data_IF_621892561111
#
_entry.id   IF_621892561111
#
_cell.length_a   1.000
_cell.length_b   1.000
_cell.length_c   1.000
_cell.angle_alpha   90.00
_cell.angle_beta   90.00
_cell.angle_gamma   90.00
#
_symmetry.space_group_name_H-M   'P 1'
#
loop_
_entity.id
_entity.type
_entity.pdbx_description
1 polymer ?
#
# COMPACT_ATOMS: atom_id res chain seq x y z
N UNK A 1 -13.25 -19.75 11.25
CA UNK A 1 -12.51 -18.71 11.20
C UNK A 1 -13.52 -17.55 11.25
N UNK A 2 -13.66 -16.75 11.78
CA UNK A 2 -14.81 -15.84 11.74
C UNK A 2 -13.96 -14.41 11.37
N UNK A 3 -14.55 -14.08 10.07
CA UNK A 3 -14.03 -12.84 9.34
C UNK A 3 -15.34 -11.85 9.65
N UNK A 4 -15.27 -10.28 10.04
CA UNK A 4 -16.42 -9.50 10.30
C UNK A 4 -17.51 -9.01 8.87
N UNK A 5 -16.88 -8.98 7.94
CA UNK A 5 -17.86 -8.98 6.90
C UNK A 5 -17.44 -10.84 6.05
N UNK A 6 -18.97 -10.82 5.62
CA UNK A 6 -19.00 -12.63 4.92
C UNK A 6 -20.25 -11.94 3.91
N UNK A 7 -19.88 -13.42 2.73
CA UNK A 7 -20.84 -12.92 1.60
C UNK A 7 -22.76 -12.94 2.06
N UNK A 8 -22.98 -13.45 3.44
CA UNK A 8 -23.86 -13.52 3.49
C UNK A 8 -24.78 -12.37 3.82
N UNK A 9 -23.98 -11.09 3.84
CA UNK A 9 -25.04 -9.72 4.01
C UNK A 9 -23.75 -8.63 2.73
N UNK A 10 -24.60 -8.04 1.85
CA UNK A 10 -24.44 -7.07 0.77
C UNK A 10 -24.10 -5.64 1.62
N UNK A 11 -23.15 -4.45 1.53
CA UNK A 11 -23.02 -3.60 1.96
C UNK A 11 -22.89 -2.12 0.78
N UNK A 12 -23.48 -2.34 -0.63
CA UNK A 12 -23.87 -1.75 -1.18
C UNK A 12 -23.27 -0.22 -1.37
N UNK A 13 -23.59 0.76 0.02
CA UNK A 13 -23.62 1.52 0.46
C UNK A 13 -22.65 2.11 1.11
N UNK A 14 -22.34 1.57 1.70
CA UNK A 14 -20.88 1.82 2.43
C UNK A 14 -19.43 2.75 2.62
N UNK A 15 -19.58 3.64 2.90
CA UNK A 15 -18.56 4.32 3.07
C UNK A 15 -17.65 4.61 3.90
N UNK A 16 -17.70 3.95 4.86
CA UNK A 16 -16.05 4.04 5.86
C UNK A 16 -16.75 2.58 6.89
N UNK A 17 -15.25 2.36 6.88
CA UNK A 17 -15.14 1.32 7.93
C UNK A 17 -14.13 1.56 8.73
N UNK A 18 -14.50 1.16 10.56
CA UNK A 18 -13.78 1.92 11.67
C UNK A 18 -13.94 0.90 11.82
N UNK A 19 -12.87 -0.08 12.69
CA UNK A 19 -12.99 -1.01 13.62
C UNK A 19 -11.51 -1.38 14.44
N UNK A 20 -12.37 -1.24 16.31
CA UNK A 20 -11.48 -0.82 16.95
C UNK A 20 -11.27 -1.72 18.04
N UNK A 21 -10.31 -2.43 18.51
CA UNK A 21 -10.36 -3.28 20.22
C UNK A 21 -10.66 -4.42 19.47
N UNK A 22 -10.80 -4.90 18.56
CA UNK A 22 -11.02 -6.33 17.87
C UNK A 22 -9.72 -7.85 17.77
N UNK A 23 -9.26 -7.78 19.22
CA UNK A 23 -7.94 -8.60 19.44
C UNK A 23 -8.15 -9.68 18.91
N UNK A 24 -9.14 -10.39 18.62
CA UNK A 24 -9.24 -12.06 18.26
C UNK A 24 -9.57 -11.99 16.57
N UNK A 25 -9.80 -11.14 16.62
CA UNK A 25 -9.83 -10.43 14.75
C UNK A 25 -9.07 -10.92 13.74
N UNK A 26 -8.83 -12.40 13.57
CA UNK A 26 -7.90 -12.60 12.53
C UNK A 26 -7.98 -11.97 10.60
N UNK A 27 -9.15 -11.78 10.55
CA UNK A 27 -9.54 -11.34 9.12
C UNK A 27 -10.62 -10.38 8.99
N UNK A 28 -10.65 -9.63 8.15
CA UNK A 28 -11.99 -8.30 8.22
C UNK A 28 -12.55 -8.78 6.87
N UNK A 29 -12.20 -9.26 6.13
CA UNK A 29 -12.68 -9.70 4.82
C UNK A 29 -13.09 -11.32 4.06
N UNK A 30 -14.11 -11.58 3.97
CA UNK A 30 -14.09 -13.04 3.43
C UNK A 30 -15.31 -13.12 2.72
N UNK A 31 -14.38 -12.61 1.27
CA UNK A 31 -15.99 -12.88 0.32
C UNK A 31 -15.43 -13.12 -0.60
N UNK A 32 -16.27 -14.18 -1.01
CA UNK A 32 -16.26 -15.03 -2.29
C UNK A 32 -17.38 -14.70 -3.09
N UNK A 33 -17.11 -13.71 -4.41
CA UNK A 33 -17.29 -13.50 -5.48
C UNK A 33 -19.16 -12.98 -5.68
N UNK A 34 -20.09 -13.53 -5.05
CA UNK A 34 -21.58 -13.10 -4.87
C UNK A 34 -22.19 -12.20 -4.31
N UNK A 35 -21.20 -11.21 -4.20
CA UNK A 35 -22.16 -9.85 -4.16
C UNK A 35 -21.05 -8.94 -5.08
N UNK A 36 -21.41 -8.62 -6.13
CA UNK A 36 -20.62 -7.59 -6.71
C UNK A 36 -20.82 -5.83 -6.26
N UNK A 37 -21.60 -5.86 -6.04
CA UNK A 37 -21.54 -4.24 -5.62
C UNK A 37 -21.18 -3.74 -3.86
N UNK A 38 -21.44 -4.85 -3.16
CA UNK A 38 -20.51 -4.53 -1.93
C UNK A 38 -19.49 -4.16 -1.50
N UNK A 39 -19.26 -3.02 -0.80
CA UNK A 39 -17.84 -2.11 -0.88
C UNK A 39 -17.07 -1.04 -2.00
N UNK A 40 -18.43 -1.03 -2.94
CA UNK A 40 -18.34 -0.35 -4.21
C UNK A 40 -17.91 1.14 -3.95
N UNK A 41 -18.72 1.71 -2.73
CA UNK A 41 -18.40 3.38 -2.53
C UNK A 41 -18.13 3.32 -1.09
N UNK A 42 -16.77 2.52 -0.79
CA UNK A 42 -16.35 2.36 0.70
C UNK A 42 -15.12 3.37 0.02
N UNK A 43 -15.17 4.88 0.97
CA UNK A 43 -13.67 5.53 0.34
C UNK A 43 -12.94 5.88 2.00
N UNK A 44 -13.41 5.06 2.96
CA UNK A 44 -12.74 5.21 4.29
C UNK A 44 -12.31 3.84 5.13
N UNK A 45 -10.97 3.75 5.33
CA UNK A 45 -11.00 2.44 5.98
C UNK A 45 -9.84 2.59 7.38
N UNK A 46 -10.77 2.27 8.35
CA UNK A 46 -10.05 2.98 10.01
C UNK A 46 -9.97 1.49 10.70
N UNK A 47 -8.89 0.83 10.80
CA UNK A 47 -8.23 -0.28 11.92
C UNK A 47 -7.44 0.35 12.94
N UNK A 48 -8.02 -0.14 14.04
CA UNK A 48 -6.68 0.60 15.32
C UNK A 48 -6.78 -0.80 16.19
N UNK A 49 -5.65 -1.51 16.82
CA UNK A 49 -5.76 -2.19 18.03
C UNK A 49 -6.36 -3.20 17.89
N UNK A 50 -6.24 -3.89 16.58
CA UNK A 50 -6.49 -5.10 16.09
C UNK A 50 -5.61 -6.47 16.21
N UNK A 51 -5.44 -6.88 17.32
CA UNK A 51 -3.50 -7.50 17.72
C UNK A 51 -3.36 -8.41 16.71
N UNK A 52 -4.46 -9.24 16.36
CA UNK A 52 -4.17 -10.56 15.97
C UNK A 52 -4.58 -10.89 14.24
N UNK A 53 -4.49 -9.34 13.68
CA UNK A 53 -5.33 -9.28 12.29
C UNK A 53 -3.67 -9.42 11.35
N UNK A 54 -3.99 -10.24 10.74
CA UNK A 54 -2.62 -10.56 9.71
C UNK A 54 -3.08 -9.92 8.38
N UNK A 55 -3.98 -9.37 7.79
CA UNK A 55 -4.16 -9.14 6.94
C UNK A 55 -5.72 -7.94 6.43
N UNK A 56 -5.07 -6.62 6.13
CA UNK A 56 -6.15 -5.87 5.82
C UNK A 56 -6.88 -6.39 4.54
N UNK A 57 -6.31 -6.06 3.46
CA UNK A 57 -7.21 -6.46 2.26
C UNK A 57 -6.51 -8.00 1.81
N UNK A 58 -7.49 -8.87 1.80
CA UNK A 58 -7.11 -10.39 1.04
C UNK A 58 -7.26 -9.84 -0.34
N UNK A 59 -6.95 -10.84 -1.23
CA UNK A 59 -7.23 -10.87 -2.89
C UNK A 59 -8.51 -10.78 -2.86
N UNK A 60 -9.64 -11.30 -2.20
CA UNK A 60 -10.85 -11.24 -2.34
C UNK A 60 -11.55 -9.56 -2.42
N UNK A 61 -10.97 -8.63 -2.02
CA UNK A 61 -11.11 -7.28 -2.04
C UNK A 61 -10.49 -6.73 -3.25
N UNK A 62 -9.49 -7.09 -4.14
CA UNK A 62 -9.19 -6.60 -5.19
C UNK A 62 -10.11 -6.57 -6.58
N UNK A 63 -9.67 -5.15 -7.11
CA UNK A 63 -10.47 -4.63 -7.47
C UNK A 63 -12.16 -4.06 -6.84
N UNK A 64 -12.07 -4.27 -5.58
CA UNK A 64 -13.41 -3.68 -5.25
C UNK A 64 -13.09 -2.38 -4.12
N UNK A 65 -11.68 -1.96 -3.84
CA UNK A 65 -11.06 -1.01 -3.80
C UNK A 65 -10.87 0.56 -4.18
N UNK A 66 -11.16 0.32 -5.26
CA UNK A 66 -11.56 1.34 -6.60
C UNK A 66 -11.70 3.19 -6.26
N UNK A 67 -12.71 3.11 -5.22
CA UNK A 67 -13.50 4.42 -4.36
C UNK A 67 -12.19 4.18 -3.07
N UNK A 68 -11.25 3.63 -2.04
CA UNK A 68 -10.96 4.37 -1.12
C UNK A 68 -9.84 5.05 -1.45
N UNK A 69 -10.19 5.93 -0.63
CA UNK A 69 -9.46 7.66 -0.32
C UNK A 69 -8.89 7.70 0.71
N UNK A 70 -8.87 6.92 1.81
CA UNK A 70 -8.59 7.17 3.01
C UNK A 70 -8.20 5.48 4.09
N UNK A 71 -6.65 5.50 4.07
CA UNK A 71 -6.70 3.95 5.00
C UNK A 71 -5.60 4.49 6.17
N UNK A 72 -6.18 4.20 7.37
CA UNK A 72 -5.36 4.45 8.76
C UNK A 72 -5.11 2.86 9.21
N UNK A 73 -3.86 2.66 9.54
CA UNK A 73 -4.05 1.49 10.25
C UNK A 73 -2.90 1.10 11.59
N UNK A 74 -3.65 1.69 12.70
CA UNK A 74 -2.63 1.52 13.98
C UNK A 74 -2.63 0.38 14.62
N UNK A 75 -2.35 0.29 15.73
CA UNK A 75 -1.49 -1.27 16.75
C UNK A 75 -2.08 -2.42 16.53
N UNK A 76 -1.97 -3.12 15.19
CA UNK A 76 -1.81 -3.71 14.50
C UNK A 76 -0.83 -4.81 13.95
N UNK A 77 -0.23 -5.63 15.28
CA UNK A 77 1.30 -5.95 15.86
C UNK A 77 1.28 -7.03 14.44
N UNK A 78 0.33 -7.78 14.47
CA UNK A 78 0.22 -9.42 13.88
C UNK A 78 -0.36 -8.90 12.15
N UNK A 79 -0.37 -7.77 11.88
CA UNK A 79 -0.37 -7.26 9.90
C UNK A 79 1.32 -7.36 9.30
N UNK A 80 1.27 -8.33 8.45
CA UNK A 80 2.34 -8.30 7.60
C UNK A 80 2.49 -7.62 6.62
N UNK A 81 1.35 -7.95 5.59
CA UNK A 81 0.52 -6.60 4.28
C UNK A 81 -0.08 -6.57 4.88
N UNK A 82 -0.40 -5.37 4.17
CA UNK A 82 -1.79 -3.94 3.76
C UNK A 82 -2.47 -4.59 2.99
N UNK A 83 -2.15 -4.80 1.87
CA UNK A 83 -2.62 -5.54 0.27
C UNK A 83 -2.61 -6.74 -0.49
N UNK A 84 -2.94 -7.83 -0.03
CA UNK A 84 -2.58 -8.97 -0.93
C UNK A 84 -3.09 -9.18 -1.96
N UNK A 85 -1.67 -9.27 -2.91
CA UNK A 85 -2.08 -9.04 -4.83
C UNK A 85 -2.31 -10.45 -5.07
N UNK A 86 -3.01 -10.86 -5.81
CA UNK A 86 -2.74 -12.35 -6.67
C UNK A 86 -2.57 -11.72 -8.37
N UNK A 87 -1.72 -12.87 -8.52
CA UNK A 87 -1.62 -12.88 -10.14
C UNK A 87 -2.46 -13.78 -10.88
N UNK A 88 -3.07 -13.17 -12.30
CA UNK A 88 -3.76 -14.40 -12.79
C UNK A 88 -3.28 -15.03 -12.91
N UNK A 89 -4.18 -16.51 -13.24
CA UNK A 89 -3.70 -17.58 -14.15
C UNK A 89 -4.14 -17.11 -15.39
N UNK A 90 -3.01 -17.34 -16.64
CA UNK A 90 -2.92 -16.85 -17.93
C UNK A 90 -3.86 -17.10 -18.36
N UNK A 91 -4.61 -17.77 -18.45
CA UNK A 91 -5.69 -18.87 -19.41
C UNK A 91 -6.98 -17.22 -18.93
N UNK A 92 -7.87 -17.05 -18.31
CA UNK A 92 -8.74 -15.80 -18.46
C UNK A 92 -8.84 -14.17 -17.63
N UNK A 93 -9.00 -13.68 -18.54
CA UNK A 93 -9.42 -11.90 -17.87
C UNK A 93 -8.44 -10.93 -18.02
N UNK A 94 -9.00 -10.50 -18.98
CA UNK A 94 -8.23 -8.89 -19.03
C UNK A 94 -8.26 -8.68 -17.37
N UNK A 95 -7.02 -7.69 -16.83
CA UNK A 95 -6.87 -7.74 -15.92
C UNK A 95 -7.08 -5.75 -15.96
N UNK A 96 -8.86 -5.59 -16.00
CA UNK A 96 -8.54 -4.22 -15.21
C UNK A 96 -8.28 -4.06 -14.17
N UNK A 97 -7.15 -2.90 -14.15
CA UNK A 97 -6.47 -2.40 -13.34
C UNK A 97 -7.48 -1.07 -12.82
N UNK A 98 -8.30 -0.48 -12.26
CA UNK A 98 -8.58 0.13 -11.86
C UNK A 98 -7.66 1.55 -11.28
N UNK A 99 -7.52 2.85 -11.62
CA UNK A 99 -6.30 3.35 -10.80
C UNK A 99 -6.93 3.17 -9.55
N UNK A 100 -5.93 3.14 -8.70
CA UNK A 100 -6.39 3.28 -7.36
C UNK A 100 -6.49 5.03 -6.98
N UNK A 101 -8.04 5.48 -5.62
CA UNK A 101 -8.33 6.24 -5.66
C UNK A 101 -7.70 6.73 -4.17
N UNK A 102 -6.73 6.06 -3.82
CA UNK A 102 -6.44 6.60 -2.59
C UNK A 102 -5.44 7.73 -2.28
N UNK A 103 -5.94 8.90 -1.63
CA UNK A 103 -5.03 9.49 -1.39
C UNK A 103 -4.32 9.85 -0.05
N UNK A 104 -4.94 9.37 0.91
CA UNK A 104 -4.05 9.23 2.27
C UNK A 104 -3.75 7.88 2.55
N UNK A 105 -2.33 7.52 3.56
CA UNK A 105 -2.13 6.10 4.12
C UNK A 105 -1.64 6.76 5.39
N UNK A 106 -1.87 5.74 6.31
CA UNK A 106 -0.86 5.85 7.65
C UNK A 106 -0.94 4.49 8.76
N UNK A 107 0.12 4.47 8.86
CA UNK A 107 0.36 3.42 9.23
C UNK A 107 1.48 3.35 10.63
N UNK A 108 0.87 2.65 11.20
CA UNK A 108 1.58 2.76 12.89
C UNK A 108 1.04 2.29 13.48
N UNK A 109 2.91 1.53 14.29
CA UNK A 109 3.15 0.81 15.76
C UNK A 109 2.32 -0.85 14.47
N UNK A 110 2.47 -1.16 13.48
CA UNK A 110 2.44 -2.02 12.84
C UNK A 110 4.20 -2.81 13.18
N UNK A 111 4.49 -3.61 13.65
CA UNK A 111 5.75 -4.33 14.16
C UNK A 111 6.02 -5.57 12.86
N UNK A 112 5.31 -6.24 12.58
CA UNK A 112 5.39 -6.89 11.29
C UNK A 112 5.26 -6.71 10.22
N UNK A 113 4.07 -6.00 9.79
CA UNK A 113 4.62 -4.92 8.81
C UNK A 113 6.04 -4.72 7.52
N UNK A 114 6.05 -5.91 6.81
CA UNK A 114 7.32 -5.51 5.88
C UNK A 114 6.83 -5.05 4.85
N UNK A 115 5.53 -5.33 3.81
CA UNK A 115 5.20 -4.18 2.48
C UNK A 115 3.96 -3.95 2.99
N UNK A 116 3.70 -2.81 2.25
CA UNK A 116 2.59 -2.17 2.16
C UNK A 116 1.80 -3.05 1.00
N UNK A 117 2.21 -3.28 -0.03
CA UNK A 117 1.67 -4.38 -1.53
C UNK A 117 2.48 -5.53 -1.30
N UNK A 118 1.72 -6.74 -0.89
CA UNK A 118 2.68 -7.97 -1.26
C UNK A 118 3.36 -8.45 -2.83
N UNK A 119 2.69 -7.86 -3.48
CA UNK A 119 3.53 -8.00 -4.68
C UNK A 119 3.05 -6.60 -6.07
N UNK A 120 3.66 -6.53 -7.13
CA UNK A 120 3.67 -5.67 -7.70
C UNK A 120 3.45 -6.65 -9.22
N UNK A 121 2.35 -7.04 -9.51
CA UNK A 121 1.89 -7.64 -10.99
C UNK A 121 2.52 -6.97 -12.20
N UNK A 122 3.49 -7.87 -13.00
CA UNK A 122 3.72 -7.01 -14.19
C UNK A 122 4.57 -5.02 -14.05
N UNK A 123 4.56 -4.47 -12.96
CA UNK A 123 4.43 -3.05 -12.78
C UNK A 123 3.24 -2.28 -13.07
N UNK A 124 1.95 -2.81 -12.74
CA UNK A 124 1.14 -2.38 -13.36
C UNK A 124 0.01 -1.31 -12.60
N UNK A 125 0.63 -1.53 -11.05
CA UNK A 125 -0.33 -0.76 -9.77
C UNK A 125 0.03 0.83 -10.26
N UNK A 126 -1.27 1.47 -10.20
CA UNK A 126 -1.25 2.99 -10.07
C UNK A 126 -1.93 3.60 -9.21
N UNK A 127 -1.12 4.51 -8.82
CA UNK A 127 -1.93 4.90 -7.40
C UNK A 127 -1.97 6.81 -7.43
N UNK A 128 -2.74 7.58 -8.94
CA UNK A 128 -2.31 8.65 -9.41
C UNK A 128 -2.92 10.01 -8.32
N UNK A 129 -3.81 9.76 -7.31
CA UNK A 129 -3.96 10.19 -6.57
C UNK A 129 -3.31 10.70 -5.30
N UNK A 130 -2.26 9.26 -4.78
CA UNK A 130 -1.66 9.48 -3.59
C UNK A 130 -0.49 10.57 -3.41
N UNK A 131 -1.35 11.28 -2.37
CA UNK A 131 -1.06 12.44 -1.58
C UNK A 131 -0.07 12.33 -0.52
N UNK A 132 -0.62 11.69 0.41
CA UNK A 132 -0.06 11.85 1.87
C UNK A 132 0.65 10.38 2.43
N UNK A 133 1.22 10.16 2.92
CA UNK A 133 2.04 8.50 3.24
C UNK A 133 2.34 9.10 4.45
N UNK A 134 2.50 8.85 5.16
CA UNK A 134 2.88 8.47 6.68
C UNK A 134 3.22 7.16 7.63
N UNK A 135 4.46 6.60 8.30
CA UNK A 135 4.51 5.63 8.68
C UNK A 135 5.38 5.98 10.31
N UNK A 136 4.88 5.13 11.21
CA UNK A 136 5.43 5.50 12.29
C UNK A 136 5.23 4.07 13.10
N UNK A 137 6.68 3.80 14.08
CA UNK A 137 7.05 2.86 14.33
C UNK A 137 6.90 1.50 14.19
N UNK A 138 7.27 1.22 12.63
CA UNK A 138 7.10 0.02 11.76
C UNK A 138 8.51 -0.19 11.56
N UNK A 139 9.35 -1.27 12.88
CA UNK A 139 10.59 -1.73 12.90
C UNK A 139 10.75 -2.43 11.29
N UNK A 140 10.06 -3.17 11.03
CA UNK A 140 10.09 -4.69 9.94
C UNK A 140 9.85 -4.09 8.77
N UNK A 141 9.36 -2.47 8.61
CA UNK A 141 8.99 -2.22 7.19
C UNK A 141 10.62 -2.05 6.27
N UNK A 142 10.47 -3.33 5.02
CA UNK A 142 11.32 -2.64 4.64
C UNK A 142 11.24 -1.82 2.84
N UNK A 143 10.04 -1.82 2.94
CA UNK A 143 9.53 -1.13 1.66
C UNK A 143 8.34 0.07 2.11
N UNK A 144 7.81 0.81 1.08
CA UNK A 144 6.40 1.20 1.16
C UNK A 144 5.97 0.85 0.00
N UNK A 145 6.91 1.75 -1.44
CA UNK A 145 6.06 1.53 -2.53
C UNK A 145 6.66 -0.06 -3.84
N UNK A 146 5.64 -0.60 -4.28
CA UNK A 146 6.49 -1.22 -5.48
C UNK A 146 6.87 0.18 -6.39
N UNK A 147 7.98 -0.88 -7.37
CA UNK A 147 8.58 -0.10 -8.66
C UNK A 147 7.80 0.65 -9.24
N UNK A 148 6.55 0.04 -9.56
CA UNK A 148 5.51 0.75 -10.64
C UNK A 148 5.03 2.16 -10.23
N UNK A 149 4.68 2.26 -8.88
CA UNK A 149 4.04 3.32 -7.99
C UNK A 149 5.74 4.82 -7.96
N UNK A 150 6.71 4.15 -8.45
CA UNK A 150 8.01 4.87 -8.23
C UNK A 150 7.73 6.54 -9.39
N UNK A 151 7.05 6.00 -9.99
CA UNK A 151 6.96 7.06 -11.38
C UNK A 151 5.77 7.62 -11.19
N UNK A 152 4.88 7.67 -10.48
CA UNK A 152 3.74 9.02 -10.17
C UNK A 152 4.20 9.40 -8.57
N UNK A 153 5.84 9.09 -8.12
CA UNK A 153 5.76 9.58 -6.51
C UNK A 153 6.02 11.12 -6.43
N UNK A 154 6.37 11.69 -7.98
CA UNK A 154 6.28 13.26 -7.78
C UNK A 154 5.00 13.92 -7.80
N UNK A 155 3.87 13.19 -7.78
CA UNK A 155 2.37 13.86 -7.47
C UNK A 155 2.18 13.45 -5.29
N UNK A 156 3.43 13.36 -4.79
CA UNK A 156 3.31 13.04 -3.41
C UNK A 156 3.64 14.48 -2.79
N UNK A 157 2.25 14.81 -1.85
CA UNK A 157 3.09 16.00 -1.42
C UNK A 157 2.99 15.82 -0.02
N UNK A 158 3.39 14.52 0.65
CA UNK A 158 4.02 14.61 1.87
C UNK A 158 3.97 12.79 2.02
N UNK A 159 5.37 12.67 2.61
CA UNK A 159 6.11 11.62 3.19
C UNK A 159 6.29 11.78 4.75
N UNK A 160 5.79 10.88 5.31
CA UNK A 160 6.05 11.63 6.84
C UNK A 160 6.85 10.05 7.84
N UNK A 161 8.20 9.69 7.83
CA UNK A 161 8.56 8.37 8.33
C UNK A 161 9.47 8.60 9.49
N UNK A 162 9.03 7.65 10.70
CA UNK A 162 9.81 7.99 11.92
C UNK A 162 10.01 6.29 12.45
N UNK A 163 11.00 6.52 13.17
CA UNK A 163 11.29 5.07 14.17
C UNK A 163 10.85 3.72 12.78
N UNK A 164 11.31 3.52 11.56
CA UNK A 164 11.17 2.22 10.81
C UNK A 164 12.22 1.88 10.30
N UNK A 165 12.06 0.25 9.81
CA UNK A 165 13.12 -0.18 9.34
C UNK A 165 13.65 -0.30 8.06
N UNK A 166 13.16 0.57 7.65
CA UNK A 166 12.53 0.93 6.07
C UNK A 166 14.36 1.16 5.29
N UNK A 167 14.57 0.15 4.52
CA UNK A 167 15.89 0.07 3.85
C UNK A 167 16.19 1.40 2.53
N UNK A 168 14.84 0.93 1.66
CA UNK A 168 14.65 2.05 0.20
C UNK A 168 12.91 1.92 0.25
N UNK A 169 12.74 3.41 0.00
CA UNK A 169 11.17 4.03 -0.25
C UNK A 169 10.51 3.27 -1.16
N UNK A 170 11.06 2.78 -1.92
CA UNK A 170 10.50 1.90 -3.32
C UNK A 170 11.40 0.55 -3.18
N UNK A 171 10.28 -0.43 -3.00
CA UNK A 171 11.27 -1.86 -3.32
C UNK A 171 11.63 -2.09 -4.73
N UNK A 172 12.99 -2.90 -5.04
CA UNK A 172 13.86 -3.41 -6.04
C UNK A 172 12.96 -4.11 -6.74
N UNK A 173 13.12 -4.07 -8.02
CA UNK A 173 12.55 -5.12 -9.28
C UNK A 173 12.60 -6.24 -8.65
N UNK A 174 11.62 -6.87 -8.23
CA UNK A 174 12.08 -8.55 -8.79
C UNK A 174 11.73 -8.57 -10.29
N UNK A 175 12.98 -9.13 -10.74
CA UNK A 175 13.17 -9.56 -12.51
C UNK A 175 12.60 -10.94 -11.58
N UNK A 176 11.66 -11.64 -12.20
CA UNK A 176 11.20 -13.05 -12.21
C UNK A 176 12.84 -13.68 -13.16
N UNK A 177 13.47 -14.19 -13.18
CA UNK A 177 14.78 -14.51 -13.71
C UNK A 177 13.66 -15.91 -14.72
N UNK A 178 13.31 -15.09 -15.82
CA UNK A 178 13.36 -15.76 -17.14
C UNK A 178 13.82 -14.86 -18.32
N UNK A 179 14.53 -15.12 -19.33
CA UNK A 179 15.72 -14.23 -19.75
C UNK A 179 15.06 -13.75 -20.89
N UNK A 180 15.79 -12.20 -20.97
CA UNK A 180 16.31 -11.70 -21.88
C UNK A 180 17.24 -10.29 -21.36
N UNK A 181 18.38 -10.40 -21.49
CA UNK A 181 19.24 -8.67 -21.85
C UNK A 181 18.31 -8.37 -22.25
N UNK A 182 17.18 -7.20 -22.21
CA UNK A 182 17.20 -5.86 -22.05
C UNK A 182 17.30 -4.55 -21.64
N UNK A 183 17.69 -3.89 -22.39
CA UNK A 183 18.61 -2.52 -21.95
C UNK A 183 18.05 -1.86 -20.57
N UNK A 184 18.81 -1.82 -19.25
CA UNK A 184 18.08 -1.01 -18.70
C UNK A 184 17.10 -0.40 -18.71
N UNK A 185 15.36 -0.23 -18.55
CA UNK A 185 14.89 0.38 -18.86
C UNK A 185 14.90 1.97 -18.68
N UNK A 186 14.32 2.88 -19.49
CA UNK A 186 15.04 3.95 -19.70
C UNK A 186 14.76 4.87 -18.17
N UNK A 187 15.98 5.45 -17.53
CA UNK A 187 15.83 6.00 -16.44
C UNK A 187 14.74 6.79 -16.68
N UNK A 188 13.78 7.28 -16.17
CA UNK A 188 12.94 7.91 -16.04
C UNK A 188 13.25 9.42 -15.24
N UNK A 189 13.96 10.42 -16.22
CA UNK A 189 14.75 11.71 -15.58
C UNK A 189 13.50 12.47 -15.39
N UNK A 190 12.76 12.41 -13.76
CA UNK A 190 12.05 13.19 -13.34
C UNK A 190 12.89 14.30 -12.51
N UNK A 191 12.64 15.27 -12.98
CA UNK A 191 13.66 16.65 -12.94
C UNK A 191 13.13 16.36 -11.61
N UNK A 192 14.13 16.91 -10.62
CA UNK A 192 13.91 17.51 -9.29
C UNK A 192 13.15 18.35 -8.51
N UNK A 193 12.52 19.66 -9.79
CA UNK A 193 11.75 20.08 -9.92
C UNK A 193 10.34 20.19 -9.76
N UNK A 194 10.02 18.68 -9.86
CA UNK A 194 8.59 17.74 -10.05
C UNK A 194 8.13 17.55 -8.72
N UNK A 195 8.99 17.23 -7.60
CA UNK A 195 8.91 17.45 -6.26
C UNK A 195 8.94 18.73 -5.32
N UNK A 196 8.88 19.36 -6.04
CA UNK A 196 8.78 21.09 -5.83
C UNK A 196 7.76 21.37 -4.02
N UNK A 197 7.14 20.39 -4.46
CA UNK A 197 5.32 20.23 -3.25
C UNK A 197 5.51 19.09 -1.81
N UNK A 198 6.75 18.67 -2.77
CA UNK A 198 6.91 17.60 -1.74
C UNK A 198 7.41 17.79 -0.10
N UNK A 199 6.55 17.38 0.69
CA UNK A 199 7.26 17.38 1.92
C UNK A 199 7.47 16.13 2.57
N UNK A 200 9.41 16.19 2.92
CA UNK A 200 9.41 14.66 3.53
C UNK A 200 9.95 15.40 5.18
N UNK A 201 9.33 14.38 6.18
CA UNK A 201 9.89 14.21 7.10
C UNK A 201 10.37 12.52 7.46
N UNK A 202 11.97 12.57 7.77
CA UNK A 202 11.98 11.19 8.35
C UNK A 202 12.79 11.24 9.17
N UNK A 203 13.29 10.67 10.03
CA UNK A 203 13.04 10.62 11.66
C UNK A 203 13.75 9.42 12.43
N UNK A 204 14.62 8.67 12.99
CA UNK A 204 15.11 7.44 13.73
C UNK A 204 14.86 6.44 12.49
N UNK A 205 15.13 6.71 11.25
CA UNK A 205 15.09 5.57 10.52
C UNK A 205 16.71 5.24 10.27
N UNK A 206 17.53 4.39 10.94
CA UNK A 206 18.92 4.01 10.45
C UNK A 206 19.13 3.52 9.50
N UNK A 207 18.81 2.61 9.18
CA UNK A 207 18.39 1.74 8.02
C UNK A 207 18.75 2.07 6.49
N UNK A 208 17.94 3.94 6.62
CA UNK A 208 17.45 4.09 4.91
C UNK A 208 18.51 4.67 4.57
N UNK A 209 18.88 3.79 3.24
CA UNK A 209 20.12 4.12 2.20
C UNK A 209 19.64 5.15 1.65
N UNK A 210 18.44 5.26 0.47
CA UNK A 210 17.69 6.27 -0.18
C UNK A 210 16.02 6.52 0.03
N UNK A 211 15.38 7.57 -0.63
CA UNK A 211 14.64 8.01 -0.63
C UNK A 211 13.62 8.03 -2.26
N UNK A 212 14.34 8.16 -2.69
CA UNK A 212 13.77 8.31 -4.70
C UNK A 212 14.82 7.48 -5.26
N UNK A 213 15.42 6.56 -6.12
CA UNK A 213 16.23 6.15 -6.81
C UNK A 213 16.36 7.30 -8.14
N UNK A 214 15.52 8.40 -8.22
CA UNK A 214 15.06 9.40 -9.56
C UNK A 214 15.44 10.32 -8.82
N UNK A 215 16.73 10.91 -9.30
CA UNK A 215 17.84 12.24 -9.39
C UNK A 215 17.99 12.65 -8.00
N UNK A 216 18.99 12.83 -7.81
CA UNK A 216 19.42 13.84 -6.46
C UNK A 216 18.70 15.01 -7.15
N UNK A 217 18.73 16.02 -5.33
CA UNK A 217 18.70 17.13 -4.98
C UNK A 217 18.54 17.51 -3.60
N UNK A 218 18.98 18.37 -3.23
CA UNK A 218 19.61 18.76 -1.70
C UNK A 218 18.52 18.06 -0.82
N UNK A 219 18.27 17.08 0.67
CA UNK A 219 18.09 17.03 1.64
C UNK A 219 18.41 18.16 2.59
N UNK A 220 17.31 18.92 3.05
CA UNK A 220 17.76 19.53 4.41
C UNK A 220 17.29 18.92 5.26
N UNK A 221 18.03 18.22 6.14
CA UNK A 221 17.29 17.59 7.41
C UNK A 221 17.14 18.86 8.69
N UNK A 222 16.10 18.86 9.01
CA UNK A 222 15.65 19.94 9.93
C UNK A 222 15.80 19.17 11.34
#
# INVERSE_FOLDING_TARGET
MTSLFNDKVAFPSLHTVEIKGLVELKMIWQYKLSTADSFSKLEKVIVHNCKNLVKVFSSSMQGKLHNLKRLQISHCEMVEEVFEIQMPNIIEQTYNIMPSQLIHLSLVSLSKLKHVWSKDPQGTLTFPHLKEVTATLCPSLESIFPPSIARELFKLGKLDIQYCGIQEIVAKHQVLEEELETEPPPELLINADSFSELEVKVSHCDNLIRIFHLICTKFSAI
#
